data_IF_565690942731
#
_entry.id   IF_565690942731
#
_cell.length_a   1.000
_cell.length_b   1.000
_cell.length_c   1.000
_cell.angle_alpha   90.00
_cell.angle_beta   90.00
_cell.angle_gamma   90.00
#
_symmetry.space_group_name_H-M   'P 1'
#
loop_
_entity.id
_entity.type
_entity.pdbx_description
1 polymer ?
#
# COMPACT_ATOMS: atom_id res chain seq x y z
N UNK A 1 -23.07 25.39 -49.49
CA UNK A 1 -21.56 24.60 -49.37
C UNK A 1 -21.35 23.58 -47.99
N UNK A 2 -21.20 22.34 -48.63
CA UNK A 2 -21.56 21.94 -47.31
C UNK A 2 -19.67 21.44 -47.10
N UNK A 3 -19.57 22.11 -45.99
CA UNK A 3 -18.24 22.05 -45.22
C UNK A 3 -17.49 20.80 -45.23
N UNK A 4 -16.96 20.06 -45.31
CA UNK A 4 -16.51 18.68 -45.95
C UNK A 4 -15.02 18.98 -45.20
N UNK A 5 -14.98 19.32 -43.76
CA UNK A 5 -13.89 19.47 -42.71
C UNK A 5 -14.10 17.83 -42.43
N UNK A 6 -12.74 16.74 -42.40
CA UNK A 6 -12.69 15.72 -42.27
C UNK A 6 -11.86 15.60 -40.87
N UNK A 7 -12.89 15.60 -39.82
CA UNK A 7 -12.56 15.74 -37.81
C UNK A 7 -12.33 14.85 -37.29
N UNK A 8 -11.40 13.37 -37.73
CA UNK A 8 -10.85 12.99 -36.30
C UNK A 8 -10.58 13.47 -35.49
N UNK A 9 -10.99 14.11 -34.41
CA UNK A 9 -10.26 14.78 -33.13
C UNK A 9 -9.06 13.69 -32.79
N UNK A 10 -7.68 13.64 -32.79
CA UNK A 10 -6.97 13.35 -32.13
C UNK A 10 -7.17 12.41 -30.85
N UNK A 11 -7.27 11.19 -31.31
CA UNK A 11 -7.36 10.05 -30.33
C UNK A 11 -5.92 9.74 -29.99
N UNK A 12 -5.38 9.27 -28.92
CA UNK A 12 -4.31 9.07 -28.28
C UNK A 12 -3.77 7.64 -28.73
N UNK A 13 -3.32 7.61 -29.72
CA UNK A 13 -2.35 6.55 -30.02
C UNK A 13 -1.98 5.73 -28.92
N UNK A 14 -2.08 4.44 -29.00
CA UNK A 14 -1.93 3.26 -27.76
C UNK A 14 0.09 3.45 -27.71
N UNK A 15 0.42 3.92 -28.28
CA UNK A 15 2.16 4.19 -28.09
C UNK A 15 2.44 5.59 -27.21
N UNK A 16 1.66 6.68 -27.29
CA UNK A 16 1.39 7.56 -26.98
C UNK A 16 1.40 7.74 -25.34
N UNK A 17 -0.22 6.71 -24.96
CA UNK A 17 -0.32 6.34 -23.56
C UNK A 17 0.82 5.28 -22.95
N UNK A 18 1.00 4.32 -23.89
CA UNK A 18 2.34 3.85 -23.43
C UNK A 18 3.65 4.12 -22.70
N UNK A 19 4.28 5.36 -23.30
CA UNK A 19 5.34 6.47 -23.69
C UNK A 19 4.81 7.06 -21.99
N UNK A 20 3.37 7.09 -22.15
CA UNK A 20 3.45 8.04 -20.92
C UNK A 20 3.62 7.03 -19.36
N UNK A 21 3.24 6.35 -19.50
CA UNK A 21 2.84 5.32 -18.15
C UNK A 21 4.35 5.24 -18.31
N UNK A 22 5.16 4.79 -19.23
CA UNK A 22 6.47 4.12 -19.14
C UNK A 22 6.96 5.34 -18.19
N UNK A 23 7.33 6.82 -18.55
CA UNK A 23 7.38 7.95 -17.65
C UNK A 23 6.92 8.31 -16.46
N UNK A 24 5.99 8.00 -16.29
CA UNK A 24 5.35 7.85 -14.89
C UNK A 24 5.80 6.87 -13.95
N UNK A 25 5.84 6.00 -14.29
CA UNK A 25 6.39 4.92 -13.49
C UNK A 25 8.04 4.72 -13.41
N UNK A 26 8.64 5.57 -14.22
CA UNK A 26 9.90 6.06 -13.63
C UNK A 26 10.09 7.33 -12.98
N UNK A 27 8.97 8.45 -13.20
CA UNK A 27 8.68 9.77 -12.19
C UNK A 27 8.52 8.52 -11.11
N UNK A 28 7.79 7.76 -10.43
CA UNK A 28 7.31 6.88 -9.26
C UNK A 28 8.83 6.36 -8.69
N UNK A 29 9.68 6.10 -9.45
CA UNK A 29 10.16 5.01 -8.73
C UNK A 29 11.27 5.86 -8.19
N UNK A 30 11.77 7.11 -8.76
CA UNK A 30 12.17 8.12 -8.12
C UNK A 30 11.93 9.06 -7.19
N UNK A 31 10.88 8.95 -7.26
CA UNK A 31 9.76 9.98 -5.89
C UNK A 31 10.05 8.82 -4.51
N UNK A 32 9.47 7.31 -5.10
CA UNK A 32 9.81 6.20 -3.86
C UNK A 32 11.67 6.35 -3.43
N UNK A 33 12.14 6.41 -4.07
CA UNK A 33 13.71 5.72 -3.95
C UNK A 33 14.02 7.40 -2.79
N UNK A 34 13.43 8.56 -3.27
CA UNK A 34 13.93 9.54 -2.30
C UNK A 34 13.32 9.58 -1.33
N UNK A 35 11.75 9.10 -0.97
CA UNK A 35 11.30 9.16 0.33
C UNK A 35 11.42 8.07 1.05
N UNK A 36 11.99 6.85 0.18
CA UNK A 36 11.48 5.66 1.72
C UNK A 36 12.80 5.00 0.98
N UNK A 37 13.34 4.43 -0.17
CA UNK A 37 14.71 3.23 -0.32
C UNK A 37 15.82 3.90 0.47
N UNK A 38 16.28 5.19 -0.30
CA UNK A 38 17.50 5.83 0.14
C UNK A 38 17.66 5.80 1.76
N UNK A 39 16.78 5.89 2.57
CA UNK A 39 17.12 5.85 3.82
C UNK A 39 16.64 4.41 4.49
N UNK A 40 16.24 3.64 4.02
CA UNK A 40 15.70 2.28 4.63
C UNK A 40 17.13 1.12 3.82
N UNK A 41 17.58 1.53 2.98
CA UNK A 41 18.22 0.26 1.96
C UNK A 41 18.89 -0.63 2.77
N UNK A 42 19.52 -0.03 3.72
CA UNK A 42 19.94 -1.64 4.65
C UNK A 42 19.36 -2.04 5.72
N UNK A 43 18.08 -1.86 5.72
CA UNK A 43 17.05 -2.32 6.16
C UNK A 43 16.72 -3.38 5.66
N UNK A 44 15.87 -2.78 4.07
CA UNK A 44 15.89 -3.89 3.16
C UNK A 44 16.38 -4.85 2.69
N UNK A 45 17.47 -4.83 2.76
CA UNK A 45 18.56 -6.05 1.98
C UNK A 45 18.84 -7.09 3.29
N UNK A 46 18.95 -6.36 4.34
CA UNK A 46 18.40 -7.26 5.85
C UNK A 46 17.48 -7.97 5.74
N UNK A 47 16.32 -7.27 5.22
CA UNK A 47 14.84 -8.29 5.35
C UNK A 47 14.74 -9.22 4.25
N UNK A 48 15.46 -8.79 2.97
CA UNK A 48 15.82 -9.79 2.11
C UNK A 48 16.14 -10.96 2.28
N UNK A 49 17.39 -10.65 3.05
CA UNK A 49 18.10 -11.62 3.21
C UNK A 49 17.45 -12.56 4.08
N UNK A 50 16.74 -12.10 5.27
CA UNK A 50 15.99 -13.02 6.09
C UNK A 50 14.84 -13.54 5.19
N UNK A 51 14.17 -12.87 4.41
CA UNK A 51 13.44 -13.96 3.73
C UNK A 51 14.15 -15.13 2.86
N UNK A 52 14.94 -15.09 2.10
CA UNK A 52 15.49 -15.80 1.63
C UNK A 52 16.07 -17.16 2.10
N UNK A 53 16.76 -16.86 3.23
CA UNK A 53 17.37 -17.49 4.59
C UNK A 53 16.24 -18.35 5.57
N UNK A 54 14.66 -17.95 5.03
CA UNK A 54 13.60 -18.39 5.89
C UNK A 54 13.72 -17.70 7.15
N UNK A 55 14.11 -16.67 7.56
CA UNK A 55 14.08 -16.26 9.28
C UNK A 55 13.87 -14.88 9.25
N UNK A 56 12.98 -14.49 8.29
CA UNK A 56 12.14 -13.11 8.28
C UNK A 56 10.55 -13.37 9.12
N UNK A 57 10.06 -12.48 10.01
CA UNK A 57 9.10 -13.03 10.87
C UNK A 57 7.61 -12.84 9.93
N UNK A 58 6.44 -13.37 10.57
CA UNK A 58 5.79 -13.00 10.20
C UNK A 58 5.13 -11.96 9.88
N UNK A 59 3.75 -11.54 8.67
CA UNK A 59 4.38 -11.59 7.37
C UNK A 59 4.64 -11.85 6.72
N UNK A 60 5.73 -11.17 6.59
CA UNK A 60 6.67 -10.91 5.50
C UNK A 60 7.18 -12.37 4.74
N UNK A 61 7.16 -13.37 5.98
CA UNK A 61 8.35 -14.53 5.48
C UNK A 61 7.52 -15.06 4.37
N UNK A 62 6.27 -15.13 4.30
CA UNK A 62 5.39 -15.33 3.24
C UNK A 62 5.26 -14.88 2.30
N UNK A 63 5.76 -13.88 1.93
CA UNK A 63 5.64 -13.02 0.72
C UNK A 63 6.54 -12.97 -0.13
N UNK A 64 6.87 -14.41 -0.48
CA UNK A 64 8.00 -14.49 -1.13
C UNK A 64 8.83 -14.28 -2.45
N UNK A 65 7.51 -13.79 -3.18
CA UNK A 65 7.20 -13.53 -4.69
C UNK A 65 8.52 -12.51 -5.11
N UNK A 66 8.60 -11.63 -4.76
CA UNK A 66 9.12 -10.27 -5.18
C UNK A 66 10.60 -10.28 -4.24
N UNK A 67 10.86 -11.29 -3.63
CA UNK A 67 12.03 -11.49 -3.28
C UNK A 67 12.80 -12.61 -3.92
N UNK A 68 12.04 -13.28 -4.23
CA UNK A 68 12.60 -14.46 -5.13
C UNK A 68 12.69 -13.67 -6.54
N UNK A 69 11.89 -12.95 -7.29
CA UNK A 69 11.88 -12.27 -8.73
C UNK A 69 13.13 -11.43 -8.50
N UNK A 70 14.00 -10.41 -7.04
CA UNK A 70 14.65 -9.82 -6.95
C UNK A 70 15.84 -10.75 -6.71
N UNK A 71 16.20 -11.60 -6.12
CA UNK A 71 17.48 -12.36 -6.63
C UNK A 71 18.07 -13.17 -7.58
N UNK A 72 16.49 -13.76 -8.12
CA UNK A 72 16.76 -13.79 -9.89
C UNK A 72 17.45 -13.01 -10.79
N UNK A 73 17.12 -11.78 -10.27
CA UNK A 73 17.94 -10.48 -11.16
C UNK A 73 19.00 -10.22 -10.88
N UNK A 74 19.81 -10.32 -9.11
CA UNK A 74 20.64 -10.64 -8.62
C UNK A 74 21.82 -11.53 -9.18
N UNK A 75 21.29 -12.83 -9.37
CA UNK A 75 22.01 -13.82 -10.51
C UNK A 75 22.49 -13.44 -11.78
N UNK A 76 21.33 -12.42 -12.22
CA UNK A 76 21.95 -12.09 -13.31
C UNK A 76 22.74 -10.61 -13.48
N UNK A 77 23.18 -10.60 -12.29
CA UNK A 77 24.26 -9.46 -12.18
C UNK A 77 24.05 -8.23 -12.14
N UNK A 78 22.82 -8.11 -11.51
CA UNK A 78 22.37 -6.93 -11.00
C UNK A 78 22.50 -6.86 -10.01
N UNK A 79 23.28 -5.49 -9.20
CA UNK A 79 22.88 -5.44 -7.39
C UNK A 79 21.59 -5.32 -7.34
N UNK A 80 21.83 -5.38 -5.77
CA UNK A 80 20.52 -5.33 -4.71
C UNK A 80 19.30 -4.38 -5.36
N UNK A 81 19.78 -3.06 -5.24
CA UNK A 81 19.13 -1.76 -5.21
C UNK A 81 19.16 -1.51 -6.69
N UNK A 82 19.48 -1.70 -7.77
CA UNK A 82 19.21 -2.23 -9.14
C UNK A 82 18.39 -3.05 -9.62
N UNK A 83 18.43 -4.40 -8.91
CA UNK A 83 17.07 -5.31 -9.25
C UNK A 83 15.74 -4.89 -8.71
N UNK A 84 15.51 -4.48 -7.15
CA UNK A 84 14.27 -3.83 -6.61
C UNK A 84 14.09 -2.62 -7.02
N UNK A 85 14.70 -1.65 -8.04
CA UNK A 85 14.31 -0.40 -8.70
C UNK A 85 13.77 -1.01 -10.00
N UNK A 86 14.38 -2.42 -10.97
CA UNK A 86 13.48 -2.55 -11.87
C UNK A 86 12.76 -3.22 -11.56
N UNK A 87 12.09 -4.22 -10.46
CA UNK A 87 10.55 -4.68 -10.65
C UNK A 87 9.70 -3.75 -10.09
N UNK A 88 10.21 -2.90 -9.41
CA UNK A 88 9.18 -1.49 -9.20
C UNK A 88 8.85 -0.61 -10.02
N UNK A 89 9.72 -0.12 -11.35
CA UNK A 89 9.60 0.05 -12.50
C UNK A 89 8.51 -0.79 -13.40
N UNK A 90 8.82 -1.95 -13.39
CA UNK A 90 8.24 -3.08 -14.73
C UNK A 90 6.95 -2.88 -13.64
N UNK A 91 6.63 -3.10 -12.61
CA UNK A 91 5.44 -3.70 -11.95
C UNK A 91 4.33 -2.50 -11.98
N UNK A 92 4.96 -0.98 -12.16
CA UNK A 92 4.84 -0.06 -11.53
C UNK A 92 3.67 0.58 -13.30
N UNK A 93 4.40 0.35 -14.17
CA UNK A 93 4.23 -0.05 -15.75
C UNK A 93 3.28 -0.46 -16.27
N UNK A 94 3.26 -1.52 -15.41
CA UNK A 94 2.30 -2.82 -15.99
C UNK A 94 1.02 -2.65 -15.28
N UNK A 95 1.56 -2.19 -14.30
CA UNK A 95 -0.46 -2.12 -13.47
C UNK A 95 -0.90 -0.88 -14.27
N UNK A 96 -0.13 -0.04 -14.37
CA UNK A 96 -0.59 1.20 -15.47
C UNK A 96 -1.48 0.95 -17.01
N UNK A 97 -0.70 0.27 -17.43
CA UNK A 97 -0.81 -0.45 -18.33
C UNK A 97 -2.00 -1.60 -18.65
N UNK A 98 -2.18 -2.24 -17.61
CA UNK A 98 -3.35 -3.07 -17.56
C UNK A 98 -4.42 -2.50 -17.05
N UNK A 99 -4.46 -1.53 -16.30
CA UNK A 99 -5.55 -0.69 -15.58
C UNK A 99 -5.76 0.45 -16.79
N UNK A 100 -4.99 0.94 -17.95
CA UNK A 100 -5.73 1.55 -18.91
C UNK A 100 -6.36 0.66 -19.81
N UNK A 101 -5.57 -0.60 -19.74
CA UNK A 101 -6.75 -1.43 -20.90
C UNK A 101 -8.06 -2.23 -20.30
N UNK A 102 -8.18 -2.04 -19.27
CA UNK A 102 -9.15 -2.46 -18.52
C UNK A 102 -10.46 -1.19 -17.79
N UNK A 103 -9.96 0.28 -17.79
CA UNK A 103 -10.52 0.82 -18.37
C UNK A 103 -11.47 1.41 -19.93
N UNK A 104 -10.74 1.29 -19.95
CA UNK A 104 -10.97 1.48 -21.73
C UNK A 104 -12.17 0.23 -22.01
N UNK A 105 -12.80 -0.86 -21.02
CA UNK A 105 -13.91 -1.43 -21.29
C UNK A 105 -15.07 -0.70 -21.22
N UNK A 106 -15.13 0.45 -20.66
CA UNK A 106 -15.97 1.51 -19.77
C UNK A 106 -15.87 2.60 -20.55
N UNK A 107 -14.78 3.12 -20.47
CA UNK A 107 -14.55 4.60 -21.19
C UNK A 107 -14.03 4.77 -22.24
N UNK A 108 -13.73 6.17 -23.14
CA UNK A 108 -13.05 6.26 -24.00
C UNK A 108 -11.75 6.34 -24.12
N UNK A 109 -10.67 6.06 -24.96
CA UNK A 109 -9.45 6.24 -24.35
C UNK A 109 -8.82 7.10 -23.51
N UNK A 110 -9.35 8.25 -23.66
CA UNK A 110 -9.27 9.67 -23.17
C UNK A 110 -9.92 9.39 -21.84
N UNK A 111 -11.05 8.73 -21.49
CA UNK A 111 -11.30 8.97 -20.08
C UNK A 111 -10.53 7.66 -19.06
N UNK A 112 -10.20 6.82 -20.05
CA UNK A 112 -9.19 5.90 -19.87
C UNK A 112 -7.48 6.46 -18.97
N UNK A 113 -6.98 7.17 -19.54
CA UNK A 113 -6.07 8.27 -19.45
C UNK A 113 -6.19 8.88 -18.43
N UNK A 114 -7.47 9.63 -18.13
CA UNK A 114 -7.73 10.45 -16.83
C UNK A 114 -7.53 9.20 -15.96
N UNK A 115 -8.32 8.36 -16.09
CA UNK A 115 -8.27 7.19 -14.56
C UNK A 115 -6.89 6.85 -14.53
N UNK A 116 -5.52 6.71 -15.19
CA UNK A 116 -4.53 6.09 -15.33
C UNK A 116 -3.73 7.16 -14.68
N UNK A 117 -3.80 8.38 -14.94
CA UNK A 117 -3.52 9.81 -14.44
C UNK A 117 -3.55 9.97 -12.54
N UNK A 118 -4.90 10.00 -12.50
CA UNK A 118 -5.76 9.13 -11.10
C UNK A 118 -4.59 8.06 -10.23
N UNK A 119 -4.75 6.90 -10.95
CA UNK A 119 -3.93 6.05 -10.42
C UNK A 119 -2.55 6.78 -9.91
N UNK A 120 -1.70 7.16 -10.85
CA UNK A 120 -0.32 7.14 -10.29
C UNK A 120 -0.19 8.76 -9.72
N UNK A 121 -1.29 9.31 -9.73
CA UNK A 121 -1.83 10.74 -8.44
C UNK A 121 -1.92 9.82 -7.64
N UNK A 122 -2.20 8.82 -6.94
CA UNK A 122 -2.58 8.31 -5.42
C UNK A 122 -1.34 7.53 -5.44
N UNK A 123 -0.39 6.92 -5.75
CA UNK A 123 1.28 5.90 -5.59
C UNK A 123 2.04 6.81 -4.32
N UNK A 124 2.15 8.30 -4.65
CA UNK A 124 3.16 8.89 -3.96
C UNK A 124 1.99 9.19 -2.02
N UNK A 125 0.83 8.85 -2.28
CA UNK A 125 0.48 9.14 -0.64
C UNK A 125 0.60 8.04 -0.19
N UNK A 126 1.16 6.52 -0.68
CA UNK A 126 1.01 5.12 0.02
C UNK A 126 2.10 5.20 0.64
N UNK A 127 3.12 6.33 0.70
CA UNK A 127 4.58 6.59 1.12
C UNK A 127 4.37 7.56 2.55
N UNK A 128 3.35 8.24 2.39
CA UNK A 128 3.02 7.85 3.98
C UNK A 128 2.79 7.05 5.15
N UNK A 129 3.84 7.28 6.33
CA UNK A 129 4.42 6.20 6.83
C UNK A 129 4.63 4.87 6.39
N UNK A 130 5.21 4.62 5.43
CA UNK A 130 5.40 3.59 4.70
C UNK A 130 6.59 3.39 5.42
N UNK A 131 6.41 1.94 5.85
CA UNK A 131 7.60 1.20 5.93
C UNK A 131 7.67 0.46 4.43
N UNK A 132 9.02 0.23 3.95
CA UNK A 132 9.38 -0.46 2.83
C UNK A 132 9.26 -1.62 2.39
N UNK A 133 8.22 -1.74 1.35
CA UNK A 133 7.13 -3.06 1.40
C UNK A 133 7.20 -3.09 -0.18
N UNK A 134 8.43 -3.93 -0.60
CA UNK A 134 8.32 -4.05 -2.23
C UNK A 134 6.91 -4.84 -2.67
N UNK A 135 6.49 -5.56 -1.77
CA UNK A 135 5.54 -6.31 -2.53
C UNK A 135 4.63 -5.84 -2.93
N UNK A 136 4.01 -4.47 -2.39
CA UNK A 136 2.97 -3.51 -2.38
C UNK A 136 2.38 -3.28 -3.84
N UNK A 137 3.26 -2.39 -5.05
CA UNK A 137 3.06 -2.67 -6.00
C UNK A 137 2.81 -3.73 -6.78
N UNK A 138 3.52 -4.46 -7.12
CA UNK A 138 3.37 -6.20 -7.44
C UNK A 138 1.84 -6.18 -7.14
N UNK A 139 1.34 -5.89 -5.89
CA UNK A 139 0.25 -6.43 -5.10
C UNK A 139 -0.91 -5.82 -5.98
N UNK A 140 -1.20 -4.82 -6.30
CA UNK A 140 -1.78 -3.24 -7.07
C UNK A 140 -1.47 -4.39 -8.74
N UNK A 141 -0.48 -4.27 -9.33
CA UNK A 141 -0.64 -5.21 -10.68
C UNK A 141 -1.51 -5.99 -10.56
N UNK A 142 -1.52 -7.30 -9.84
CA UNK A 142 -2.11 -8.31 -9.55
C UNK A 142 -3.88 -8.25 -9.12
N UNK A 143 -4.21 -7.26 -8.33
CA UNK A 143 -5.20 -7.26 -8.30
C UNK A 143 -5.73 -6.10 -9.69
N UNK A 144 -5.32 -5.56 -10.57
CA UNK A 144 -6.06 -4.68 -11.51
C UNK A 144 -6.31 -5.85 -12.45
N UNK A 145 -5.00 -6.50 -13.08
CA UNK A 145 -5.09 -7.90 -13.97
C UNK A 145 -5.92 -8.83 -13.86
N UNK A 146 -5.97 -8.95 -12.22
CA UNK A 146 -6.98 -10.53 -11.56
C UNK A 146 -8.69 -9.97 -12.02
N UNK A 147 -8.71 -8.46 -11.66
CA UNK A 147 -10.15 -7.38 -12.18
C UNK A 147 -10.27 -7.82 -13.64
N UNK A 148 -9.36 -6.90 -14.04
CA UNK A 148 -9.80 -7.55 -15.84
C UNK A 148 -10.40 -9.00 -16.71
N UNK A 149 -9.60 -9.70 -16.11
CA UNK A 149 -9.84 -10.99 -16.37
C UNK A 149 -11.13 -11.61 -15.79
N UNK A 150 -11.89 -11.35 -14.41
CA UNK A 150 -13.02 -11.36 -14.09
C UNK A 150 -13.57 -10.43 -14.69
N UNK A 151 -13.61 -9.19 -15.35
CA UNK A 151 -14.54 -8.54 -16.45
C UNK A 151 -14.67 -9.14 -17.40
N UNK A 152 -13.64 -9.91 -17.72
CA UNK A 152 -13.48 -10.56 -19.54
C UNK A 152 -14.07 -11.88 -19.13
N UNK A 153 -14.25 -12.75 -18.05
CA UNK A 153 -15.06 -14.06 -17.86
C UNK A 153 -13.71 -14.95 -18.30
N UNK A 154 -12.46 -14.82 -17.91
CA UNK A 154 -11.68 -15.61 -18.41
C UNK A 154 -11.01 -15.68 -17.03
N UNK A 155 -11.59 -17.30 -17.06
CA UNK A 155 -11.73 -18.27 -15.50
C UNK A 155 -10.26 -18.53 -15.34
N UNK A 156 -9.50 -19.58 -16.32
CA UNK A 156 -8.48 -19.31 -16.20
C UNK A 156 -7.03 -18.77 -16.22
N UNK A 157 -6.94 -17.23 -16.41
CA UNK A 157 -6.28 -16.26 -16.63
C UNK A 157 -6.38 -15.87 -15.05
N UNK A 158 -7.64 -16.14 -14.93
CA UNK A 158 -7.98 -15.54 -13.02
C UNK A 158 -7.44 -15.96 -12.23
N UNK A 159 -7.08 -17.22 -12.56
CA UNK A 159 -6.38 -18.66 -11.42
C UNK A 159 -5.55 -18.38 -11.69
N UNK A 160 -4.66 -18.53 -12.63
CA UNK A 160 -3.19 -18.21 -12.91
C UNK A 160 -2.92 -16.78 -12.35
N UNK A 161 -3.32 -15.52 -12.30
CA UNK A 161 -2.93 -14.31 -11.15
C UNK A 161 -2.96 -14.95 -10.29
N UNK A 162 -4.43 -15.19 -9.25
CA UNK A 162 -4.65 -15.34 -8.04
C UNK A 162 -3.50 -16.40 -7.48
N UNK A 163 -2.98 -17.37 -8.32
CA UNK A 163 -2.07 -18.15 -8.09
C UNK A 163 -0.51 -17.56 -7.89
N UNK A 164 -0.06 -16.93 -8.74
CA UNK A 164 1.33 -16.24 -8.31
C UNK A 164 0.51 -15.09 -7.60
N UNK A 165 -0.31 -14.34 -7.46
CA UNK A 165 -0.54 -13.20 -6.43
C UNK A 165 -0.74 -13.53 -4.86
N UNK A 166 -1.02 -14.38 -4.61
CA UNK A 166 -0.89 -15.90 -3.58
C UNK A 166 0.09 -15.46 -2.08
N UNK A 167 1.58 -15.62 -3.87
CA UNK A 167 2.77 -15.98 -4.02
C UNK A 167 3.19 -14.44 -2.79
N UNK A 168 3.07 -13.18 -3.32
CA UNK A 168 3.15 -12.05 -3.34
C UNK A 168 2.74 -11.08 -2.20
N UNK A 169 1.28 -11.45 -2.12
CA UNK A 169 0.31 -10.78 -0.29
C UNK A 169 -0.70 -12.10 -0.24
N UNK A 170 -0.87 -12.05 1.01
CA UNK A 170 -2.34 -12.73 1.63
C UNK A 170 -3.64 -12.19 0.84
N UNK A 171 -3.31 -10.77 0.80
CA UNK A 171 -4.68 -9.99 0.11
C UNK A 171 -5.59 -10.20 -1.13
N UNK A 172 -4.69 -10.95 -1.59
CA UNK A 172 -4.23 -11.10 -2.78
C UNK A 172 -5.90 -12.04 -2.93
N UNK A 173 -6.25 -12.98 -1.40
CA UNK A 173 -7.60 -13.78 -1.56
C UNK A 173 -8.99 -12.64 -1.95
N UNK A 174 -8.39 -11.45 -1.94
CA UNK A 174 -9.74 -10.87 -2.29
C UNK A 174 -10.40 -10.10 -3.49
N UNK A 175 -9.40 -11.15 -4.71
CA UNK A 175 -10.32 -11.64 -5.85
C UNK A 175 -11.10 -12.70 -5.72
N UNK A 176 -10.62 -13.55 -4.91
CA UNK A 176 -12.21 -14.77 -4.65
C UNK A 176 -13.70 -13.89 -4.72
N UNK A 177 -14.15 -13.04 -3.64
CA UNK A 177 -15.03 -12.19 -3.44
C UNK A 177 -15.35 -11.39 -4.65
N UNK A 178 -14.57 -11.20 -5.52
CA UNK A 178 -14.49 -10.06 -6.77
C UNK A 178 -15.34 -11.09 -7.61
N UNK A 179 -14.82 -12.30 -8.03
CA UNK A 179 -15.18 -13.24 -9.28
C UNK A 179 -16.48 -13.77 -8.51
N UNK A 180 -16.99 -14.10 -7.54
CA UNK A 180 -18.16 -14.20 -7.06
C UNK A 180 -18.97 -13.06 -7.17
N UNK A 181 -18.61 -12.14 -6.97
CA UNK A 181 -19.88 -11.41 -7.24
C UNK A 181 -19.92 -10.46 -8.24
N UNK A 182 -18.63 -10.54 -9.32
CA UNK A 182 -18.80 -10.02 -10.58
C UNK A 182 -19.92 -11.02 -11.36
N UNK A 183 -19.79 -11.97 -11.11
CA UNK A 183 -20.25 -13.19 -12.12
C UNK A 183 -21.33 -13.83 -11.73
N UNK A 184 -22.00 -13.57 -10.47
CA UNK A 184 -23.11 -13.93 -9.75
C UNK A 184 -24.37 -14.18 -10.91
N UNK A 185 -25.24 -14.55 -11.44
CA UNK A 185 -26.22 -14.54 -12.40
C UNK A 185 -25.92 -14.12 -13.71
N UNK A 186 -24.60 -13.91 -14.18
CA UNK A 186 -24.31 -13.92 -15.21
C UNK A 186 -24.17 -15.51 -15.74
N UNK A 187 -23.85 -16.27 -14.93
CA UNK A 187 -23.61 -17.75 -15.64
C UNK A 187 -24.93 -18.14 -14.64
N UNK A 188 -24.63 -19.76 -15.29
CA UNK A 188 -25.51 -20.66 -13.92
C UNK A 188 -24.62 -20.49 -12.56
N UNK A 189 -25.72 -20.31 -11.41
CA UNK A 189 -25.05 -19.81 -10.51
C UNK A 189 -23.84 -21.21 -9.69
N UNK A 190 -24.12 -22.52 -10.02
CA UNK A 190 -23.67 -23.27 -9.48
C UNK A 190 -22.40 -23.65 -9.93
N UNK A 191 -22.07 -23.13 -11.16
CA UNK A 191 -20.88 -23.26 -12.12
C UNK A 191 -20.25 -21.96 -11.26
N UNK A 192 -20.67 -20.51 -11.11
CA UNK A 192 -19.82 -19.46 -10.65
C UNK A 192 -19.82 -20.22 -8.66
N UNK A 193 -20.38 -20.57 -8.20
CA UNK A 193 -20.28 -21.20 -7.23
C UNK A 193 -18.68 -22.38 -6.75
N UNK A 194 -18.74 -23.12 -7.82
CA UNK A 194 -17.60 -24.14 -8.56
C UNK A 194 -16.53 -23.37 -8.55
N UNK A 195 -16.74 -22.21 -9.45
CA UNK A 195 -15.22 -21.66 -9.90
C UNK A 195 -14.85 -20.71 -8.42
N UNK A 196 -15.61 -20.16 -7.75
CA UNK A 196 -15.24 -19.52 -6.68
C UNK A 196 -14.69 -20.20 -5.78
N UNK A 197 -15.24 -21.51 -5.48
CA UNK A 197 -14.65 -22.64 -4.50
C UNK A 197 -13.41 -23.47 -4.80
N UNK A 198 -13.15 -23.47 -6.21
CA UNK A 198 -11.51 -23.90 -6.74
C UNK A 198 -10.65 -22.79 -6.71
N UNK A 199 -11.13 -21.37 -6.95
CA UNK A 199 -10.08 -20.08 -6.30
C UNK A 199 -9.92 -19.96 -5.29
N UNK A 200 -10.76 -20.55 -4.06
CA UNK A 200 -10.94 -20.22 -2.84
C UNK A 200 -9.77 -21.17 -1.96
N UNK A 201 -10.01 -22.49 -2.76
CA UNK A 201 -9.42 -23.57 -2.35
C UNK A 201 -7.93 -23.12 -2.99
N UNK A 202 -7.81 -22.92 -3.83
CA UNK A 202 -6.27 -22.28 -4.24
C UNK A 202 -5.60 -21.65 -3.66
N UNK A 203 -6.25 -20.69 -3.08
CA UNK A 203 -5.77 -19.60 -2.14
C UNK A 203 -5.75 -19.76 -0.82
N UNK A 204 -5.85 -20.67 -0.41
CA UNK A 204 -6.20 -21.13 1.05
C UNK A 204 -5.23 -22.21 1.03
N UNK A 205 -5.05 -23.04 -0.20
CA UNK A 205 -4.05 -24.09 -0.54
C UNK A 205 -2.76 -23.25 -0.45
N UNK A 206 -2.11 -22.42 -0.86
CA UNK A 206 -1.07 -21.41 -1.18
C UNK A 206 -0.66 -21.11 0.05
N UNK A 207 -1.60 -20.46 0.70
CA UNK A 207 -1.72 -19.45 2.93
C UNK A 207 -0.51 -20.97 3.40
N UNK A 208 -1.30 -21.88 3.06
CA UNK A 208 -0.60 -23.19 3.73
C UNK A 208 0.01 -24.04 3.97
N UNK A 209 0.67 -23.96 2.44
CA UNK A 209 1.70 -24.28 1.76
C UNK A 209 3.03 -23.91 2.35
N UNK A 210 2.81 -22.35 1.92
CA UNK A 210 3.73 -21.37 2.82
C UNK A 210 3.93 -21.47 4.00
N UNK A 211 3.16 -21.29 4.85
CA UNK A 211 3.32 -21.61 6.40
C UNK A 211 3.82 -22.83 6.16
N UNK A 212 3.25 -24.15 6.02
CA UNK A 212 3.97 -25.73 6.17
C UNK A 212 5.46 -25.76 5.74
N UNK A 213 5.98 -24.73 4.73
CA UNK A 213 7.37 -24.74 3.82
C UNK A 213 8.26 -23.71 4.89
N UNK A 214 7.82 -22.63 5.16
CA UNK A 214 8.90 -21.74 6.35
C UNK A 214 8.53 -22.21 7.82
N UNK A 215 7.76 -23.24 8.03
CA UNK A 215 6.95 -23.25 9.34
C UNK A 215 5.98 -21.63 9.77
N UNK A 216 5.55 -22.09 11.17
CA UNK A 216 4.87 -20.73 11.79
C UNK A 216 5.46 -19.95 12.48
N UNK A 217 6.08 -18.84 11.60
CA UNK A 217 6.86 -17.71 12.29
C UNK A 217 5.76 -16.74 13.13
N UNK A 218 6.40 -16.46 14.36
CA UNK A 218 5.69 -15.35 15.10
C UNK A 218 5.79 -14.09 14.41
N UNK A 219 4.57 -13.37 14.74
CA UNK A 219 4.28 -12.04 14.07
C UNK A 219 4.94 -10.87 14.65
N UNK A 220 5.40 -10.25 13.58
CA UNK A 220 6.31 -8.97 14.43
C UNK A 220 5.53 -7.99 14.96
N UNK A 221 3.95 -8.14 14.84
CA UNK A 221 2.81 -7.09 15.00
C UNK A 221 1.96 -7.67 15.27
N UNK A 222 0.58 -7.21 15.79
CA UNK A 222 -0.71 -7.63 17.24
C UNK A 222 -1.63 -8.21 15.73
N UNK A 223 -2.03 -8.91 15.99
CA UNK A 223 -2.90 -9.71 15.15
C UNK A 223 -3.85 -9.13 15.07
N UNK A 224 -4.13 -8.14 16.21
CA UNK A 224 -5.95 -7.42 15.74
C UNK A 224 -5.81 -5.42 16.33
N UNK A 225 -5.57 -5.17 15.51
CA UNK A 225 -5.39 -3.38 15.25
C UNK A 225 -6.81 -2.60 15.46
N UNK A 226 -8.17 -3.47 15.37
CA UNK A 226 -9.58 -2.82 15.28
C UNK A 226 -9.98 -1.63 16.81
N UNK A 227 -9.54 -1.88 17.59
CA UNK A 227 -9.23 -0.75 18.65
C UNK A 227 -8.44 0.52 17.99
N UNK A 228 -7.23 0.15 17.84
CA UNK A 228 -5.91 1.25 17.13
C UNK A 228 -6.84 2.08 16.15
N UNK A 229 -7.32 1.19 15.26
CA UNK A 229 -7.99 2.11 14.06
C UNK A 229 -8.94 2.95 13.98
N UNK A 230 -9.90 2.23 15.17
CA UNK A 230 -11.24 2.57 15.19
C UNK A 230 -11.04 4.13 15.99
N UNK A 231 -9.73 4.20 16.54
CA UNK A 231 -9.73 5.57 17.56
C UNK A 231 -8.72 6.62 17.23
N UNK A 232 -8.39 5.40 15.83
CA UNK A 232 -6.64 6.90 15.14
C UNK A 232 -7.29 7.81 14.51
N UNK A 233 -7.94 9.19 14.51
CA UNK A 233 -8.48 10.41 13.83
C UNK A 233 -7.41 10.11 12.12
N UNK A 234 -6.12 10.03 12.43
CA UNK A 234 -5.42 9.95 11.08
C UNK A 234 -5.97 8.72 10.14
N UNK A 235 -6.13 7.96 10.37
CA UNK A 235 -6.73 6.71 9.74
C UNK A 235 -7.31 7.04 8.43
N UNK A 236 -8.71 7.78 9.38
CA UNK A 236 -9.92 8.67 8.63
C UNK A 236 -9.08 10.09 8.09
N UNK A 237 -8.31 10.40 8.44
CA UNK A 237 -8.03 11.56 7.93
C UNK A 237 -7.19 11.30 6.09
N UNK A 238 -6.31 10.13 6.58
CA UNK A 238 -5.85 9.89 5.47
C UNK A 238 -6.36 9.13 4.18
N UNK A 239 -7.25 8.42 5.25
CA UNK A 239 -8.53 7.51 3.84
C UNK A 239 -9.09 8.90 3.21
N UNK A 240 -9.57 9.65 3.92
CA UNK A 240 -10.26 10.74 3.04
C UNK A 240 -9.15 11.66 2.35
N UNK A 241 -8.18 11.97 1.97
CA UNK A 241 -6.90 12.26 1.58
C UNK A 241 -6.89 11.43 0.27
N UNK A 242 -6.75 10.13 0.82
CA UNK A 242 -6.54 9.20 -0.14
C UNK A 242 -7.56 9.16 -1.43
N UNK A 243 -8.93 8.90 -1.13
CA UNK A 243 -10.18 8.84 -1.38
C UNK A 243 -11.09 10.04 -1.70
N UNK A 244 -10.97 11.04 -0.65
CA UNK A 244 -11.28 12.02 -0.96
C UNK A 244 -13.25 12.55 -1.61
N UNK A 245 -12.98 13.03 -2.44
CA UNK A 245 -14.60 13.27 -3.47
C UNK A 245 -14.99 11.80 -4.50
N UNK A 246 -13.87 11.13 -4.64
CA UNK A 246 -13.94 10.15 -5.16
C UNK A 246 -14.96 9.19 -4.71
N UNK A 247 -15.13 8.98 -2.91
CA UNK A 247 -16.02 8.29 -2.20
C UNK A 247 -17.14 9.12 -2.49
N UNK A 248 -17.52 10.22 -3.05
CA UNK A 248 -19.06 10.59 -2.81
C UNK A 248 -19.26 10.17 -4.54
N UNK A 249 -18.12 10.39 -5.18
CA UNK A 249 -18.68 10.04 -6.50
C UNK A 249 -18.86 8.57 -7.11
N UNK A 250 -18.01 7.69 -6.45
CA UNK A 250 -18.02 6.34 -6.45
C UNK A 250 -19.24 5.43 -6.32
N UNK A 251 -20.48 6.54 -5.39
CA UNK A 251 -21.64 5.93 -5.00
C UNK A 251 -22.59 6.85 -5.26
N UNK A 252 -22.02 7.89 -5.77
CA UNK A 252 -23.23 8.68 -6.23
C UNK A 252 -23.54 8.16 -7.40
N UNK A 253 -25.30 8.30 -8.16
CA UNK A 253 -25.52 7.51 -8.99
C UNK A 253 -25.54 6.19 -9.19
N UNK A 254 -25.23 4.93 -8.47
CA UNK A 254 -24.67 3.91 -8.40
C UNK A 254 -25.19 2.78 -9.11
N UNK A 255 -26.52 2.72 -9.07
CA UNK A 255 -27.17 2.29 -10.35
C UNK A 255 -27.43 2.25 -11.49
N UNK A 256 -26.88 3.35 -12.40
CA UNK A 256 -26.44 3.79 -13.47
C UNK A 256 -25.11 3.14 -13.94
N UNK A 257 -24.01 2.69 -13.16
CA UNK A 257 -23.16 2.28 -13.17
C UNK A 257 -23.09 0.87 -13.77
N UNK A 258 -22.03 0.66 -14.51
CA UNK A 258 -21.91 -1.07 -14.87
C UNK A 258 -22.13 -1.82 -14.19
N UNK A 259 -22.62 -3.20 -14.80
CA UNK A 259 -23.04 -3.65 -13.26
C UNK A 259 -21.69 -5.13 -12.80
N UNK A 260 -20.96 -5.08 -13.38
CA UNK A 260 -19.68 -5.45 -12.78
C UNK A 260 -19.19 -4.86 -12.16
N UNK A 261 -18.66 -3.48 -12.48
CA UNK A 261 -18.36 -2.03 -11.27
C UNK A 261 -19.29 -2.55 -10.08
N UNK A 262 -19.87 -2.21 -10.10
CA UNK A 262 -21.71 -2.31 -8.65
C UNK A 262 -21.11 -3.48 -7.97
N UNK A 263 -20.57 -4.74 -8.72
CA UNK A 263 -20.56 -5.55 -7.85
C UNK A 263 -19.07 -6.22 -7.66
N UNK A 264 -18.65 -5.51 -8.59
CA UNK A 264 -16.81 -5.76 -7.84
C UNK A 264 -17.01 -4.52 -6.26
N UNK A 265 -18.07 -3.46 -6.25
CA UNK A 265 -17.93 -2.80 -5.10
C UNK A 265 -18.39 -3.69 -3.96
N UNK A 266 -18.84 -4.53 -4.35
CA UNK A 266 -19.37 -5.26 -2.89
C UNK A 266 -18.26 -6.14 -2.44
N UNK A 267 -16.79 -6.08 -2.55
CA UNK A 267 -15.76 -6.21 -1.64
C UNK A 267 -15.11 -5.27 -0.66
N UNK A 268 -16.07 -4.02 -1.03
CA UNK A 268 -15.87 -2.85 -0.05
C UNK A 268 -15.39 -3.53 0.74
N UNK A 269 -16.60 -3.77 1.77
CA UNK A 269 -16.87 -4.60 3.56
C UNK A 269 -16.28 -5.35 3.90
N UNK A 270 -15.72 -6.31 2.83
CA UNK A 270 -14.94 -7.78 3.24
C UNK A 270 -13.27 -6.92 3.39
N UNK A 271 -13.22 -6.04 2.60
CA UNK A 271 -11.74 -5.29 2.63
C UNK A 271 -11.63 -4.54 3.59
N UNK A 272 -12.88 -3.77 4.51
CA UNK A 272 -12.63 -2.97 5.25
C UNK A 272 -12.94 -3.51 6.71
N UNK A 273 -13.38 -4.79 6.78
CA UNK A 273 -13.40 -5.37 8.39
C UNK A 273 -12.27 -6.42 8.20
N UNK A 274 -11.94 -6.88 7.02
CA UNK A 274 -9.88 -7.61 7.23
C UNK A 274 -9.23 -6.38 7.26
N UNK A 275 -8.73 -5.47 6.96
CA UNK A 275 -7.60 -4.51 6.97
C UNK A 275 -8.44 -3.91 8.26
N UNK A 276 -9.25 -3.24 8.81
CA UNK A 276 -9.74 -2.66 9.89
C UNK A 276 -9.37 -3.69 10.89
N UNK A 277 -9.40 -5.20 11.15
CA UNK A 277 -9.01 -6.06 11.71
C UNK A 277 -7.82 -6.02 11.65
N UNK A 278 -7.11 -7.00 11.06
CA UNK A 278 -5.94 -7.07 10.86
C UNK A 278 -4.62 -6.35 10.35
N UNK A 279 -4.78 -5.14 9.87
CA UNK A 279 -4.16 -4.46 9.53
C UNK A 279 -3.85 -2.71 10.25
N UNK A 280 -2.38 -2.15 9.80
CA UNK A 280 -2.31 -1.11 10.48
C UNK A 280 -3.17 0.07 9.31
N UNK A 281 -4.20 0.20 9.33
CA UNK A 281 -5.54 1.26 8.63
C UNK A 281 -4.71 2.54 8.41
N UNK A 282 -3.83 3.36 9.44
CA UNK A 282 -2.68 4.80 8.82
C UNK A 282 -1.81 4.25 8.02
N UNK A 283 -1.21 3.51 7.45
CA UNK A 283 -0.74 3.12 6.40
C UNK A 283 -1.18 3.44 5.32
N UNK A 284 -1.58 4.10 4.54
CA UNK A 284 -2.01 4.22 3.20
C UNK A 284 -2.13 3.59 2.08
N UNK A 285 -0.57 3.09 1.78
CA UNK A 285 -0.19 1.82 1.24
C UNK A 285 -1.57 0.44 0.79
N UNK A 286 -2.26 0.44 2.12
CA UNK A 286 -3.00 -0.62 2.62
C UNK A 286 -4.52 -0.68 1.68
N UNK A 287 -4.84 0.59 1.25
CA UNK A 287 -5.77 0.95 0.50
C UNK A 287 -5.14 1.01 -1.31
N UNK A 288 -4.37 0.29 -1.74
CA UNK A 288 -3.65 0.20 -3.12
C UNK A 288 -4.84 -0.78 -3.50
N UNK A 289 -5.03 -2.19 -3.26
CA UNK A 289 -5.83 -2.56 -3.46
C UNK A 289 -7.02 -2.60 -3.94
N UNK A 290 -7.56 -2.13 -3.44
CA UNK A 290 -8.87 -1.16 -3.99
C UNK A 290 -9.08 -0.15 -4.63
N UNK A 291 -8.35 0.51 -5.50
CA UNK A 291 -7.59 1.75 -6.07
C UNK A 291 -8.61 1.19 -7.62
N UNK A 292 -8.56 0.21 -7.90
CA UNK A 292 -9.26 -0.41 -9.20
C UNK A 292 -10.41 -0.81 -9.41
N UNK A 293 -10.85 -0.66 -7.89
CA UNK A 293 -12.66 -0.53 -7.87
C UNK A 293 -13.39 1.03 -7.73
N UNK A 294 -12.49 1.69 -6.50
CA UNK A 294 -13.03 3.20 -6.58
C UNK A 294 -13.09 4.13 -7.99
N UNK A 295 -11.57 4.21 -8.09
CA UNK A 295 -11.14 5.01 -9.46
C UNK A 295 -12.16 4.89 -10.95
N UNK A 296 -13.02 3.22 -11.50
CA UNK A 296 -13.70 3.43 -12.59
C UNK A 296 -14.47 3.67 -11.74
N UNK A 297 -15.50 3.71 -10.50
CA UNK A 297 -16.70 4.25 -10.05
C UNK A 297 -17.16 5.58 -9.86
N UNK A 298 -16.14 6.29 -9.26
CA UNK A 298 -15.83 7.46 -9.42
C UNK A 298 -15.58 8.09 -10.83
N UNK A 299 -14.55 7.33 -11.59
CA UNK A 299 -14.59 8.40 -13.00
C UNK A 299 -16.33 8.09 -13.50
N UNK A 300 -16.89 7.19 -13.47
CA UNK A 300 -17.75 6.59 -14.11
C UNK A 300 -18.80 8.16 -14.12
N UNK A 301 -18.84 8.57 -12.47
CA UNK A 301 -19.89 9.45 -12.30
C UNK A 301 -19.08 10.90 -12.71
N UNK A 302 -17.91 10.96 -12.74
CA UNK A 302 -17.40 12.54 -13.21
C UNK A 302 -17.01 12.71 -14.64
N UNK A 303 -17.31 11.24 -15.71
CA UNK A 303 -16.86 11.31 -16.71
C UNK A 303 -18.40 11.75 -17.89
N UNK A 304 -18.42 12.81 -18.32
CA UNK A 304 -19.58 12.93 -19.33
C UNK A 304 -19.38 11.96 -20.34
N UNK A 305 -20.92 11.82 -20.52
CA UNK A 305 -21.78 10.10 -21.37
C UNK A 305 -21.06 10.41 -22.49
N UNK A 306 -20.87 11.06 -23.20
CA UNK A 306 -19.81 11.13 -24.65
C UNK A 306 -19.05 10.49 -24.74
N UNK A 307 -17.95 9.87 -23.34
CA UNK A 307 -16.62 9.28 -23.28
C UNK A 307 -17.24 8.09 -22.40
N UNK A 308 -17.91 7.94 -22.28
CA UNK A 308 -18.71 6.61 -21.56
C UNK A 308 -18.93 5.37 -22.44
N UNK A 309 -18.54 4.44 -22.82
CA UNK A 309 -19.18 3.59 -23.82
C UNK A 309 -20.60 2.83 -23.63
N UNK A 310 -21.62 3.19 -24.71
CA UNK A 310 -22.65 2.20 -24.28
C UNK A 310 -22.52 0.88 -23.90
N UNK A 311 -23.10 1.12 -22.79
CA UNK A 311 -23.74 -0.68 -22.25
C UNK A 311 -24.67 -0.96 -22.87
N UNK A 312 -25.27 -1.65 -23.81
CA UNK A 312 -26.45 -2.55 -23.53
C UNK A 312 -27.16 -3.34 -22.58
N UNK A 313 -28.09 -2.99 -21.93
CA UNK A 313 -28.36 -3.70 -20.80
C UNK A 313 -28.48 -5.37 -20.58
N UNK A 314 -28.10 -5.88 -22.11
CA UNK A 314 -28.01 -7.12 -21.83
C UNK A 314 -26.35 -8.13 -22.21
N UNK A 315 -25.57 -7.17 -22.68
CA UNK A 315 -24.48 -7.38 -22.57
C UNK A 315 -23.03 -6.66 -22.42
N UNK A 316 -22.15 -7.46 -21.41
CA UNK A 316 -21.32 -6.04 -20.51
C UNK A 316 -20.17 -6.21 -21.51
N UNK A 317 -20.27 -7.12 -22.50
CA UNK A 317 -19.38 -7.00 -23.71
C UNK A 317 -20.48 -5.51 -24.52
N UNK A 318 -19.75 -3.77 -24.56
CA UNK A 318 -20.37 -2.79 -25.61
C UNK A 318 -19.81 -3.09 -26.34
N UNK A 319 -21.18 -2.88 -27.48
CA UNK A 319 -20.88 -3.04 -28.77
C UNK A 319 -20.84 -1.08 -28.97
N UNK A 320 -19.54 -1.46 -29.47
CA UNK A 320 -18.87 0.26 -29.92
C UNK A 320 -19.80 1.09 -31.06
N UNK A 321 -21.51 1.24 -30.33
CA UNK A 321 -22.04 2.58 -31.21
C UNK A 321 -20.87 3.49 -31.10
N UNK A 322 -20.23 3.56 -32.09
CA UNK A 322 -19.36 4.86 -32.66
C UNK A 322 -20.24 6.13 -33.17
N UNK A 323 -20.98 6.87 -32.24
CA UNK A 323 -22.00 7.90 -32.07
C UNK A 323 -20.83 8.86 -32.02
N UNK A 324 -20.86 9.82 -33.83
CA UNK A 324 -19.96 10.72 -34.14
C UNK A 324 -20.19 12.13 -32.78
N UNK A 325 -20.14 12.25 -31.54
CA UNK A 325 -20.33 13.23 -30.78
C UNK A 325 -19.19 13.71 -31.01
N UNK A 326 -19.53 14.99 -31.74
CA UNK A 326 -17.91 15.69 -32.17
C UNK A 326 -17.71 16.56 -31.22
N UNK A 327 -17.03 15.85 -29.55
CA UNK A 327 -16.99 17.42 -28.50
C UNK A 327 -15.41 17.39 -28.88
N UNK A 328 -15.04 18.60 -29.61
CA UNK A 328 -14.24 19.01 -30.59
C UNK A 328 -14.01 20.32 -29.17
N UNK A 329 -12.61 20.58 -28.83
CA UNK A 329 -11.68 21.54 -28.17
C UNK A 329 -12.29 21.51 -26.63
N UNK A 330 -13.61 21.13 -26.27
CA UNK A 330 -13.61 21.28 -24.34
C UNK A 330 -12.76 20.04 -23.70
N UNK A 331 -12.38 18.63 -24.88
CA UNK A 331 -11.71 17.95 -24.13
C UNK A 331 -10.69 17.66 -23.43
N UNK A 332 -9.47 18.87 -24.10
CA UNK A 332 -8.09 19.12 -24.71
C UNK A 332 -8.06 20.28 -23.11
N UNK A 333 -8.64 21.06 -23.29
CA UNK A 333 -8.54 22.13 -22.37
C UNK A 333 -8.47 21.70 -20.65
N UNK A 334 -9.89 20.36 -20.46
CA UNK A 334 -10.26 20.13 -19.43
C UNK A 334 -8.71 18.98 -19.24
N UNK A 335 -8.54 18.78 -19.59
CA UNK A 335 -7.18 17.19 -20.09
C UNK A 335 -5.81 18.38 -19.08
N UNK A 336 -5.62 19.14 -19.76
CA UNK A 336 -4.75 20.23 -19.60
C UNK A 336 -5.23 20.64 -18.18
N UNK A 337 -6.10 20.92 -17.73
CA UNK A 337 -6.17 21.64 -16.60
C UNK A 337 -6.12 20.42 -15.18
N UNK A 338 -6.84 19.34 -16.06
CA UNK A 338 -6.47 18.48 -14.78
C UNK A 338 -4.84 17.51 -14.75
N UNK A 339 -4.17 17.37 -16.00
CA UNK A 339 -2.51 17.24 -15.67
C UNK A 339 -2.03 18.50 -14.71
N UNK A 340 -2.44 20.33 -15.47
CA UNK A 340 -1.64 21.01 -14.08
C UNK A 340 -2.01 21.52 -13.14
N UNK A 341 -3.39 20.25 -12.67
CA UNK A 341 -4.20 20.66 -11.23
C UNK A 341 -3.22 19.30 -10.75
N UNK A 342 -2.98 18.10 -11.64
CA UNK A 342 -2.06 17.03 -10.43
C UNK A 342 -0.66 17.39 -10.11
N UNK A 343 0.16 18.32 -11.52
CA UNK A 343 1.37 18.97 -11.33
C UNK A 343 1.76 19.63 -9.98
N UNK A 344 0.84 20.64 -9.99
CA UNK A 344 0.82 21.78 -9.16
C UNK A 344 0.37 20.67 -7.55
N UNK A 345 -0.80 19.96 -7.59
CA UNK A 345 -1.07 19.09 -6.72
C UNK A 345 0.31 18.19 -5.76
N UNK A 346 1.16 17.66 -6.74
CA UNK A 346 1.73 16.69 -6.39
C UNK A 346 3.15 17.68 -5.93
N UNK A 347 3.62 18.53 -6.77
CA UNK A 347 4.33 19.76 -6.19
C UNK A 347 4.28 20.42 -5.19
N UNK A 348 2.98 20.53 -4.73
CA UNK A 348 2.68 21.33 -3.89
C UNK A 348 2.66 20.02 -2.14
N UNK A 349 2.24 19.16 -2.71
CA UNK A 349 2.48 17.86 -1.65
C UNK A 349 3.69 17.52 -1.61
N UNK A 350 4.12 17.42 -2.33
CA UNK A 350 6.04 17.12 -2.47
C UNK A 350 6.85 18.30 -1.12
N UNK A 351 6.69 19.54 -1.87
CA UNK A 351 7.09 20.61 -0.67
C UNK A 351 6.51 20.46 0.74
N UNK A 352 5.35 20.20 1.20
CA UNK A 352 4.48 20.16 2.11
C UNK A 352 5.32 18.82 2.63
N UNK A 353 5.01 17.26 2.00
CA UNK A 353 5.50 16.58 2.94
C UNK A 353 7.20 16.71 3.21
N UNK A 354 7.79 17.13 2.28
CA UNK A 354 9.33 17.61 2.37
C UNK A 354 9.47 18.35 3.70
N UNK A 355 8.79 19.25 3.67
CA UNK A 355 8.56 20.67 5.01
C UNK A 355 8.30 19.63 6.46
N UNK A 356 7.43 18.86 6.29
CA UNK A 356 6.88 18.04 7.58
C UNK A 356 7.69 17.53 8.27
N UNK A 357 8.16 16.04 7.41
CA UNK A 357 8.39 14.64 7.27
C UNK A 357 9.51 14.81 7.05
N UNK A 358 10.93 15.83 6.12
CA UNK A 358 12.21 15.89 5.53
C UNK A 358 12.51 17.23 6.40
N UNK A 359 12.37 18.12 6.84
CA UNK A 359 12.46 19.01 7.31
C UNK A 359 14.21 18.44 8.14
N UNK A 360 13.91 17.44 8.85
CA UNK A 360 14.93 16.74 9.52
C UNK A 360 15.31 15.93 9.55
N UNK A 361 15.77 15.74 8.19
CA UNK A 361 16.52 14.13 7.54
C UNK A 361 17.97 14.26 8.03
N UNK A 362 18.52 15.39 8.39
CA UNK A 362 20.11 15.52 9.13
C UNK A 362 19.55 14.73 10.82
N UNK A 363 18.12 14.71 11.11
CA UNK A 363 18.14 14.49 12.71
C UNK A 363 18.21 13.10 12.37
N UNK A 364 17.07 12.28 11.45
CA UNK A 364 16.83 11.14 11.55
C UNK A 364 17.69 10.18 11.13
N UNK A 365 18.77 10.94 10.37
CA UNK A 365 19.85 9.77 10.10
C UNK A 365 20.88 9.76 11.30
N UNK A 366 20.89 11.13 11.98
CA UNK A 366 21.65 11.07 13.40
C UNK A 366 21.09 9.98 13.91
N UNK A 367 19.99 10.09 14.27
CA UNK A 367 18.99 9.52 15.53
C UNK A 367 18.98 8.04 15.10
N UNK A 368 19.05 7.44 14.18
CA UNK A 368 19.10 5.96 13.22
C UNK A 368 20.77 5.44 13.92
N UNK A 369 22.16 6.27 13.16
CA UNK A 369 23.43 6.38 13.35
C UNK A 369 23.73 6.11 15.20
N UNK A 370 22.62 6.60 16.16
CA UNK A 370 23.01 6.79 17.62
C UNK A 370 22.39 5.71 17.83
N UNK A 371 20.84 4.67 17.09
CA UNK A 371 20.00 3.34 17.55
C UNK A 371 20.57 2.00 17.48
N UNK A 372 21.77 2.52 15.99
CA UNK A 372 22.15 1.19 15.32
C UNK A 372 23.93 1.76 16.05
N UNK A 373 24.68 2.50 16.56
CA UNK A 373 25.66 2.21 17.22
C UNK A 373 25.00 1.45 18.81
N UNK A 374 24.19 1.94 19.68
CA UNK A 374 23.72 1.62 21.05
C UNK A 374 23.31 0.23 20.91
N UNK A 375 23.37 -0.45 19.56
CA UNK A 375 22.84 -1.39 19.31
C UNK A 375 23.87 -2.79 19.58
N UNK A 376 24.58 -1.88 18.79
CA UNK A 376 26.07 -2.81 18.51
C UNK A 376 26.90 -2.48 19.81
N UNK A 377 26.99 -1.86 20.69
CA UNK A 377 27.45 -1.79 21.56
C UNK A 377 27.00 -2.44 22.48
N UNK A 378 25.34 -2.65 23.04
CA UNK A 378 24.52 -3.84 23.62
C UNK A 378 24.75 -5.30 23.48
N UNK A 379 25.54 -5.45 21.75
CA UNK A 379 25.05 -6.92 21.42
C UNK A 379 26.65 -6.90 21.92
N UNK A 380 27.97 -6.00 21.82
CA UNK A 380 29.05 -6.34 22.23
C UNK A 380 29.42 -6.22 24.14
N UNK A 381 27.92 -6.64 24.71
CA UNK A 381 28.05 -6.46 26.05
C UNK A 381 29.24 -4.93 26.74
N UNK A 382 28.64 -4.10 25.58
CA UNK A 382 29.00 -2.81 26.23
C UNK A 382 28.17 -2.10 26.58
N UNK A 383 27.51 -2.27 27.97
CA UNK A 383 25.87 -1.98 28.44
C UNK A 383 25.88 -0.62 28.49
N UNK A 384 27.28 0.21 29.29
CA UNK A 384 27.12 1.14 30.06
C UNK A 384 27.71 2.20 28.58
N UNK A 385 28.06 1.59 27.79
CA UNK A 385 28.53 2.96 26.71
C UNK A 385 27.59 3.19 25.47
N UNK A 386 26.49 1.98 25.23
CA UNK A 386 25.28 1.73 25.00
C UNK A 386 24.36 2.74 25.50
N UNK A 387 23.77 2.88 26.68
CA UNK A 387 23.24 3.84 27.53
C UNK A 387 23.66 5.48 27.33
N UNK A 388 25.18 5.87 27.36
CA UNK A 388 25.77 6.81 26.89
C UNK A 388 25.13 7.10 25.63
N UNK A 389 25.11 6.61 24.55
CA UNK A 389 25.12 6.68 23.51
C UNK A 389 23.79 7.12 23.53
N UNK A 390 22.61 6.17 23.74
CA UNK A 390 21.16 6.72 23.99
C UNK A 390 20.61 8.02 24.68
N UNK A 391 21.42 8.14 25.67
CA UNK A 391 21.72 9.22 26.62
C UNK A 391 22.22 11.08 25.44
N UNK A 392 22.64 10.55 24.79
CA UNK A 392 23.17 11.96 24.34
C UNK A 392 22.38 11.64 22.98
N UNK A 393 21.76 10.73 22.15
CA UNK A 393 20.71 10.90 21.63
C UNK A 393 19.28 11.67 21.92
N UNK A 394 18.78 11.09 23.21
CA UNK A 394 17.50 12.01 24.11
C UNK A 394 17.76 13.33 24.27
N UNK A 395 19.54 13.63 24.90
CA UNK A 395 19.84 15.06 24.69
C UNK A 395 19.78 15.78 23.36
N UNK A 396 20.21 15.05 22.32
CA UNK A 396 19.84 16.19 21.31
C UNK A 396 18.27 15.97 20.34
N UNK A 397 17.40 15.29 20.86
CA UNK A 397 16.12 14.56 20.67
C UNK A 397 15.06 14.56 22.03
N UNK A 398 15.32 15.82 22.67
CA UNK A 398 14.42 15.42 23.75
C UNK A 398 12.61 15.51 23.90
N UNK A 399 12.35 15.47 22.86
CA UNK A 399 10.65 15.28 21.96
C UNK A 399 10.80 14.05 21.48
N UNK A 400 11.61 13.08 21.42
CA UNK A 400 11.84 11.84 20.93
C UNK A 400 11.61 10.60 21.99
N UNK A 401 10.48 10.11 21.76
CA UNK A 401 9.87 9.32 22.95
C UNK A 401 10.82 7.57 23.11
N UNK A 402 11.18 7.53 21.24
CA UNK A 402 11.84 6.33 21.24
C UNK A 402 13.02 6.16 21.66
N UNK A 403 13.91 7.51 22.01
CA UNK A 403 15.05 7.39 22.73
C UNK A 403 15.28 7.73 24.25
N UNK A 404 14.27 7.63 24.70
CA UNK A 404 13.62 7.40 25.82
C UNK A 404 12.90 6.32 26.79
N UNK A 405 12.55 5.82 25.55
CA UNK A 405 11.80 4.39 25.68
C UNK A 405 13.45 2.99 25.40
N UNK A 406 14.13 3.13 24.60
CA UNK A 406 15.51 2.25 24.58
C UNK A 406 16.53 2.57 25.72
N UNK A 407 16.02 3.75 26.33
CA UNK A 407 17.03 4.04 27.38
C UNK A 407 16.65 3.22 28.47
N UNK A 408 15.26 3.77 28.73
CA UNK A 408 14.55 3.03 29.97
C UNK A 408 14.52 1.50 29.60
N UNK A 409 14.66 0.37 28.85
CA UNK A 409 14.87 -0.68 28.60
C UNK A 409 16.39 -0.58 29.06
N UNK A 410 17.28 -0.38 28.52
CA UNK A 410 18.76 -0.47 28.78
C UNK A 410 19.34 -0.68 30.33
N UNK A 411 18.57 0.63 30.46
CA UNK A 411 18.92 0.97 31.94
C UNK A 411 18.22 -0.01 32.97
N UNK A 412 16.98 -0.53 32.36
CA UNK A 412 16.34 -1.17 33.31
C UNK A 412 17.00 -3.25 33.36
N UNK A 413 17.28 -3.14 32.32
CA UNK A 413 17.45 -4.59 32.18
C UNK A 413 19.21 -4.66 32.24
N UNK A 414 19.84 -3.74 31.23
CA UNK A 414 21.33 -3.74 30.87
C UNK A 414 22.37 -3.46 31.86
N UNK A 415 21.79 -2.48 32.97
CA UNK A 415 22.69 -1.91 34.43
C UNK A 415 21.79 -1.77 35.16
N UNK A 416 20.63 -2.37 35.32
CA UNK A 416 20.13 -2.31 36.46
C UNK A 416 19.83 -1.28 37.29
N UNK A 417 19.79 0.08 36.31
CA UNK A 417 19.15 1.09 36.96
C UNK A 417 17.91 1.17 37.31
N UNK A 418 17.32 0.73 37.88
CA UNK A 418 15.62 0.55 38.09
C UNK A 418 15.54 2.14 38.36
N UNK A 419 15.94 3.12 38.96
CA UNK A 419 15.62 4.35 38.85
C UNK A 419 15.43 5.54 38.25
N UNK A 420 16.43 5.58 37.19
CA UNK A 420 16.25 6.46 35.89
C UNK A 420 15.64 5.20 34.50
N UNK A 421 15.49 3.78 34.68
CA UNK A 421 14.46 3.15 34.02
C UNK A 421 13.24 4.41 34.30
N UNK A 422 12.53 4.08 35.46
CA UNK A 422 11.58 4.51 35.94
C UNK A 422 11.41 5.95 35.38
N UNK A 423 12.27 7.08 35.63
CA UNK A 423 12.09 8.26 35.18
C UNK A 423 11.61 8.05 33.37
N UNK A 424 12.50 7.50 32.39
CA UNK A 424 12.59 7.55 31.33
C UNK A 424 11.29 6.93 30.85
N UNK A 425 10.91 5.90 31.34
CA UNK A 425 9.15 4.83 31.15
C UNK A 425 8.33 6.31 31.43
N UNK A 426 8.33 7.01 32.19
CA UNK A 426 7.46 7.68 32.37
C UNK A 426 7.67 8.99 31.25
N UNK A 427 8.58 9.52 31.14
CA UNK A 427 9.01 10.42 30.26
C UNK A 427 8.62 10.00 28.61
N UNK A 428 8.55 8.71 28.31
CA UNK A 428 7.54 8.24 27.03
C UNK A 428 6.09 8.35 26.92
N UNK A 429 5.56 8.30 27.71
CA UNK A 429 4.22 8.47 28.04
C UNK A 429 3.64 9.73 28.05
N UNK A 430 4.82 10.36 28.83
CA UNK A 430 4.62 11.76 28.83
C UNK A 430 4.49 12.60 27.13
N UNK A 431 5.88 12.36 26.35
CA UNK A 431 5.70 12.16 25.13
C UNK A 431 4.89 12.26 24.37
N UNK A 432 4.66 10.36 24.29
CA UNK A 432 3.70 10.10 23.30
C UNK A 432 2.69 8.74 24.13
N UNK A 433 1.79 9.63 24.72
CA UNK A 433 0.41 8.65 25.30
C UNK A 433 -0.22 7.62 24.75
N UNK A 434 0.31 7.22 23.24
CA UNK A 434 -0.27 6.61 22.29
C UNK A 434 1.13 5.76 22.12
N UNK A 435 2.24 5.53 22.12
CA UNK A 435 3.10 4.78 22.30
C UNK A 435 2.98 3.29 21.95
N UNK A 436 3.96 2.85 20.92
CA UNK A 436 3.54 1.26 20.18
C UNK A 436 3.72 0.74 21.37
N UNK A 437 4.54 0.56 22.46
CA UNK A 437 4.90 -0.59 23.64
C UNK A 437 3.98 0.43 24.86
N UNK A 438 3.14 1.30 24.69
CA UNK A 438 2.72 1.44 26.08
C UNK A 438 2.09 1.02 26.91
N UNK A 439 1.43 -0.02 26.51
CA UNK A 439 0.99 -1.15 27.66
C UNK A 439 2.09 -1.91 28.25
N UNK A 440 2.96 -2.18 27.68
CA UNK A 440 3.98 -2.59 28.44
C UNK A 440 4.97 -1.08 29.18
N UNK A 441 5.03 -0.33 28.62
CA UNK A 441 5.46 0.64 29.36
C UNK A 441 5.05 0.96 30.46
N UNK A 442 3.68 1.10 30.62
CA UNK A 442 2.90 0.54 32.10
C UNK A 442 3.35 -0.26 32.83
N UNK A 443 3.20 -1.23 32.52
CA UNK A 443 3.55 -2.64 32.89
C UNK A 443 4.89 -2.15 33.90
N UNK A 444 5.77 -1.91 32.93
CA UNK A 444 7.10 -1.98 33.93
C UNK A 444 7.17 -1.22 34.93
N UNK A 445 6.47 0.25 34.47
CA UNK A 445 6.35 0.95 35.35
C UNK A 445 5.35 0.64 36.78
N UNK A 446 4.55 0.36 36.73
CA UNK A 446 4.19 -0.38 37.80
C UNK A 446 5.28 -1.66 38.64
N UNK A 447 5.80 -2.40 37.74
CA UNK A 447 6.87 -3.48 38.30
C UNK A 447 7.98 -2.91 39.00
N UNK A 448 8.64 -1.50 38.62
CA UNK A 448 9.53 -0.96 39.33
C UNK A 448 8.91 -0.14 40.49
N UNK A 449 8.12 0.37 40.23
CA UNK A 449 7.26 0.99 41.50
C UNK A 449 6.79 0.17 43.02
N UNK A 450 6.06 -1.22 42.38
CA UNK A 450 5.91 -2.20 43.24
C UNK A 450 7.13 -2.82 44.25
N UNK A 451 8.03 -3.22 43.57
CA UNK A 451 9.72 -3.11 43.76
C UNK A 451 10.47 -2.37 45.15
N UNK A 452 10.16 -1.05 44.43
CA UNK A 452 10.96 0.14 45.37
C UNK A 452 10.33 0.19 46.61
N UNK A 453 8.78 0.15 47.01
CA UNK A 453 7.93 0.69 48.21
C UNK A 453 9.16 -0.92 48.98
N UNK A 454 9.78 0.13 50.07
CA UNK A 454 10.23 -0.39 51.41
C UNK A 454 9.17 -1.55 51.94
N UNK A 455 9.55 -2.44 52.19
CA UNK A 455 8.91 -3.87 52.88
C UNK A 455 8.81 -3.24 54.05
N UNK A 456 7.75 -2.34 54.70
CA UNK A 456 7.68 -2.07 55.90
C UNK A 456 6.94 -3.18 56.76
N UNK A 457 7.41 -4.35 56.95
CA UNK A 457 6.55 -4.97 58.13
C UNK A 457 6.69 -6.57 57.56
N UNK A 458 7.85 -7.58 57.13
CA UNK A 458 8.07 -8.76 57.57
C UNK A 458 9.12 -8.98 58.66
N UNK A 459 8.95 -8.77 59.60
CA UNK A 459 9.75 -9.39 60.20
C UNK A 459 9.08 -10.34 61.51
#
# INVERSE_FOLDING_TARGET
>A
MPSNFPSKSPTFSKTAVFILIAAMSAAQVVVHDWFVDSRVRGVQKALHEQVISASAPAPIQYRVFVHYAAEGLMRSGLDFQTAFTAIRFVFTMLAGWFFFTFLTKWFAREAAVIGVLWLFALLPFTYIRYYFQPMDIPNLFFFVVGMYAAASGRYAAFLAVLGVAMFNRETAILLVPIWLFARWGRRKNTAVIVETAVAGALGIGIYALLRRTFAIKAYYSDLFYLGSNLSDLRTYIYALIFFGPFVFYAFRDFRSKPLFMRRAALVIPFFAIIHFTMTIMIEPRLWLPILPVFIPLGLWSLTPETLRKSISAADDNPAVSAGDSAVKGRGAALYLAALAAFVVFFAGFFQWYQKAHLGNRRDYELSENIFAEASRLSAGGWDEAAVEQLTRGAAIFPANAEFHYRLALACAYRIFDEKRALEHFRKVLELDPHHLDRDRVKAEISRIEYYSKPQNGRR
#
